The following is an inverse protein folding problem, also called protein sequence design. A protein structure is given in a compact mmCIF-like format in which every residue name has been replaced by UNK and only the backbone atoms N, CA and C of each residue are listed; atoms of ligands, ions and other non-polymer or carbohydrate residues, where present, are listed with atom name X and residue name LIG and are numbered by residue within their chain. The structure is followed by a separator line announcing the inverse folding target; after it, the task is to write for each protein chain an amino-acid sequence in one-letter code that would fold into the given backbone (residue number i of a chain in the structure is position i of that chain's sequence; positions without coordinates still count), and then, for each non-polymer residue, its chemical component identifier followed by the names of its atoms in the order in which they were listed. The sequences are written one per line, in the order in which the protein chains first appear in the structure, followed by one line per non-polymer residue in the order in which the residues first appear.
data_IF_611922749264
#
_entry.id   IF_611922749264
#
_cell.length_a   1.000
_cell.length_b   1.000
_cell.length_c   1.000
_cell.angle_alpha   90.00
_cell.angle_beta   90.00
_cell.angle_gamma   90.00
#
_symmetry.space_group_name_H-M   'P 1'
#
loop_
_entity.id
_entity.type
_entity.pdbx_description
1 polymer ?
2 non-polymer ?
3 non-polymer ?
4 water ?
#
# COMPACT_ATOMS: atom_id res chain seq x y z
N UNK A 31 1.96 -17.89 -53.98
CA UNK A 31 2.50 -16.54 -53.58
C UNK A 31 1.53 -15.74 -52.71
N UNK A 32 1.85 -14.47 -52.41
CA UNK A 32 0.98 -13.62 -51.59
C UNK A 32 -0.31 -13.24 -52.32
N UNK A 33 -1.33 -12.85 -51.57
CA UNK A 33 -2.59 -12.46 -52.17
C UNK A 33 -2.46 -11.02 -52.67
N UNK A 34 -2.57 -10.81 -53.99
CA UNK A 34 -2.46 -9.45 -54.52
C UNK A 34 -3.56 -8.53 -54.02
N UNK A 35 -4.58 -9.12 -53.40
CA UNK A 35 -5.70 -8.34 -52.89
C UNK A 35 -5.83 -8.40 -51.38
N UNK A 36 -4.74 -8.70 -50.69
CA UNK A 36 -4.78 -8.74 -49.24
C UNK A 36 -4.97 -7.31 -48.73
N UNK A 37 -5.78 -7.17 -47.69
CA UNK A 37 -6.06 -5.88 -47.09
C UNK A 37 -5.32 -5.75 -45.77
N UNK A 38 -5.05 -4.52 -45.38
CA UNK A 38 -4.36 -4.26 -44.13
C UNK A 38 -5.26 -4.68 -42.97
N UNK A 39 -4.74 -5.49 -42.05
CA UNK A 39 -5.52 -5.90 -40.89
C UNK A 39 -5.09 -4.99 -39.73
N UNK A 40 -6.05 -4.50 -38.96
CA UNK A 40 -5.71 -3.62 -37.86
C UNK A 40 -5.19 -4.38 -36.66
N UNK A 41 -4.31 -3.75 -35.89
CA UNK A 41 -3.77 -4.34 -34.68
C UNK A 41 -4.92 -4.53 -33.71
N UNK A 42 -4.78 -5.48 -32.80
CA UNK A 42 -5.80 -5.70 -31.79
C UNK A 42 -5.11 -5.95 -30.47
N UNK A 43 -5.67 -5.40 -29.40
CA UNK A 43 -5.12 -5.59 -28.08
C UNK A 43 -3.75 -5.01 -27.79
N UNK A 44 -3.20 -4.18 -28.67
CA UNK A 44 -1.89 -3.62 -28.38
C UNK A 44 -1.95 -2.66 -27.19
N UNK A 45 -0.81 -2.53 -26.50
CA UNK A 45 -0.78 -1.70 -25.30
C UNK A 45 0.55 -1.00 -25.08
N UNK A 46 0.61 -0.21 -24.01
CA UNK A 46 1.83 0.52 -23.65
C UNK A 46 2.13 0.26 -22.19
N UNK A 47 3.39 0.47 -21.80
CA UNK A 47 3.84 0.25 -20.42
C UNK A 47 4.34 1.52 -19.79
N UNK A 48 3.91 1.78 -18.56
CA UNK A 48 4.34 2.97 -17.84
C UNK A 48 4.82 2.57 -16.46
N UNK A 49 6.02 3.01 -16.09
CA UNK A 49 6.57 2.72 -14.77
C UNK A 49 6.46 3.96 -13.89
N UNK A 50 6.06 3.75 -12.64
CA UNK A 50 5.94 4.83 -11.68
C UNK A 50 7.02 4.64 -10.62
N UNK A 51 7.70 5.72 -10.26
CA UNK A 51 8.77 5.65 -9.26
C UNK A 51 8.75 6.90 -8.40
N UNK A 52 9.04 6.74 -7.11
CA UNK A 52 9.09 7.88 -6.21
C UNK A 52 9.82 7.50 -4.92
N UNK A 53 10.17 8.51 -4.10
CA UNK A 53 10.86 8.27 -2.85
C UNK A 53 10.19 9.09 -1.74
N UNK A 54 10.14 8.54 -0.53
CA UNK A 54 9.50 9.23 0.59
C UNK A 54 10.21 9.03 1.92
N UNK A 55 9.87 9.86 2.90
CA UNK A 55 10.45 9.74 4.23
C UNK A 55 9.32 9.30 5.15
N UNK A 56 9.57 8.29 5.98
CA UNK A 56 8.58 7.80 6.93
C UNK A 56 9.18 7.87 8.32
N UNK A 57 8.34 8.17 9.32
CA UNK A 57 8.79 8.22 10.70
C UNK A 57 7.89 7.30 11.51
N UNK A 58 8.44 6.70 12.57
CA UNK A 58 7.67 5.79 13.40
C UNK A 58 8.05 5.89 14.87
N UNK A 59 7.10 5.60 15.74
CA UNK A 59 7.35 5.56 17.17
C UNK A 59 6.71 4.26 17.64
N UNK A 60 6.58 4.08 18.95
CA UNK A 60 6.00 2.84 19.46
C UNK A 60 4.49 2.72 19.28
N UNK A 61 3.90 3.59 18.46
CA UNK A 61 2.46 3.56 18.19
C UNK A 61 1.61 3.71 19.45
N UNK A 62 2.18 4.39 20.44
CA UNK A 62 1.51 4.59 21.71
C UNK A 62 0.99 6.01 21.91
N UNK A 63 0.19 6.17 22.96
CA UNK A 63 -0.40 7.43 23.38
C UNK A 63 -0.30 7.32 24.90
N UNK A 64 0.84 7.71 25.44
CA UNK A 64 1.04 7.59 26.87
C UNK A 64 1.77 6.28 27.10
N UNK A 65 1.32 5.49 28.08
CA UNK A 65 1.98 4.22 28.35
C UNK A 65 1.80 3.25 27.20
N UNK A 66 2.83 2.43 26.96
CA UNK A 66 2.77 1.45 25.88
C UNK A 66 1.57 0.52 26.01
N UNK A 67 1.00 0.16 24.88
CA UNK A 67 -0.10 -0.80 24.83
C UNK A 67 0.03 -1.54 23.51
N UNK A 68 -0.87 -2.47 23.23
CA UNK A 68 -0.78 -3.21 21.99
C UNK A 68 -2.03 -3.01 21.15
N UNK A 69 -2.56 -1.80 21.16
CA UNK A 69 -3.78 -1.49 20.43
C UNK A 69 -3.61 -1.07 18.97
N UNK A 70 -2.54 -0.37 18.65
CA UNK A 70 -2.32 0.09 17.28
C UNK A 70 -0.98 -0.23 16.66
N UNK A 71 -0.95 -0.19 15.33
CA UNK A 71 0.26 -0.44 14.55
C UNK A 71 0.14 0.42 13.30
N UNK A 72 1.26 0.85 12.75
CA UNK A 72 1.22 1.64 11.53
C UNK A 72 0.99 0.65 10.43
N UNK A 73 0.20 1.03 9.44
CA UNK A 73 -0.08 0.14 8.32
C UNK A 73 0.43 0.74 7.01
N UNK A 74 1.02 -0.09 6.17
CA UNK A 74 1.50 0.36 4.87
C UNK A 74 0.79 -0.49 3.82
N UNK A 75 -0.30 0.04 3.24
CA UNK A 75 -1.08 -0.67 2.23
C UNK A 75 -0.46 -0.63 0.82
N UNK A 76 0.53 -1.50 0.60
CA UNK A 76 1.22 -1.57 -0.69
C UNK A 76 0.30 -1.90 -1.85
N UNK A 77 -0.87 -2.45 -1.57
CA UNK A 77 -1.80 -2.82 -2.61
C UNK A 77 -2.65 -1.65 -3.11
N UNK A 78 -2.52 -0.49 -2.46
CA UNK A 78 -3.29 0.69 -2.87
C UNK A 78 -2.60 1.39 -4.03
N UNK A 79 -3.17 1.28 -5.22
CA UNK A 79 -2.60 1.91 -6.41
C UNK A 79 -2.41 3.41 -6.20
N UNK A 80 -3.28 4.00 -5.39
CA UNK A 80 -3.25 5.42 -5.13
C UNK A 80 -1.89 5.89 -4.62
N UNK A 81 -1.20 5.04 -3.88
CA UNK A 81 0.10 5.42 -3.33
C UNK A 81 1.17 5.57 -4.40
N UNK A 82 0.92 5.02 -5.58
CA UNK A 82 1.91 5.09 -6.66
C UNK A 82 1.57 6.09 -7.75
N UNK A 83 0.27 6.24 -8.05
CA UNK A 83 -0.17 7.16 -9.09
C UNK A 83 -0.30 8.61 -8.64
N UNK A 84 -0.22 8.82 -7.33
CA UNK A 84 -0.32 10.17 -6.76
C UNK A 84 0.97 10.52 -6.04
N UNK A 85 1.15 11.81 -5.80
CA UNK A 85 2.32 12.29 -5.09
C UNK A 85 1.89 13.49 -4.25
N UNK A 86 2.84 14.30 -3.82
CA UNK A 86 2.52 15.46 -3.02
C UNK A 86 2.77 16.76 -3.77
N UNK A 87 1.84 17.70 -3.65
CA UNK A 87 1.93 19.01 -4.28
C UNK A 87 2.97 19.76 -3.42
N UNK A 88 3.98 20.36 -4.07
CA UNK A 88 5.04 21.05 -3.33
C UNK A 88 4.60 22.22 -2.46
N UNK A 89 3.54 22.91 -2.87
CA UNK A 89 3.07 24.06 -2.11
C UNK A 89 2.36 23.75 -0.80
N UNK A 90 1.51 22.73 -0.76
CA UNK A 90 0.78 22.43 0.46
C UNK A 90 0.82 20.97 0.92
N UNK A 91 1.69 20.18 0.30
CA UNK A 91 1.80 18.76 0.66
C UNK A 91 0.48 17.99 0.53
N UNK A 92 -0.39 18.46 -0.37
CA UNK A 92 -1.67 17.78 -0.57
C UNK A 92 -1.50 16.72 -1.66
N UNK A 93 -2.43 15.78 -1.74
CA UNK A 93 -2.35 14.74 -2.75
C UNK A 93 -2.63 15.33 -4.13
N UNK A 94 -1.83 14.95 -5.11
CA UNK A 94 -2.01 15.43 -6.48
C UNK A 94 -1.54 14.31 -7.41
N UNK A 95 -2.16 14.18 -8.57
CA UNK A 95 -1.75 13.11 -9.47
C UNK A 95 -0.40 13.37 -10.11
N UNK A 96 0.35 12.28 -10.34
CA UNK A 96 1.67 12.36 -10.96
C UNK A 96 1.48 12.70 -12.44
N UNK A 97 2.48 13.33 -13.04
CA UNK A 97 2.38 13.68 -14.46
C UNK A 97 2.05 12.45 -15.29
N UNK A 98 2.68 11.33 -14.97
CA UNK A 98 2.44 10.12 -15.72
C UNK A 98 0.99 9.67 -15.61
N UNK A 99 0.44 9.61 -14.39
CA UNK A 99 -0.94 9.20 -14.27
C UNK A 99 -1.83 10.18 -15.03
N UNK A 100 -1.56 11.47 -14.84
CA UNK A 100 -2.33 12.52 -15.49
C UNK A 100 -2.42 12.36 -17.01
N UNK A 101 -1.31 12.04 -17.64
CA UNK A 101 -1.28 11.89 -19.08
C UNK A 101 -1.90 10.63 -19.67
N UNK A 102 -2.14 9.61 -18.83
CA UNK A 102 -2.73 8.37 -19.34
C UNK A 102 -4.04 8.04 -18.66
N UNK A 103 -4.44 8.91 -17.73
CA UNK A 103 -5.68 8.76 -16.98
C UNK A 103 -6.88 8.48 -17.88
N UNK A 104 -7.05 9.29 -18.92
CA UNK A 104 -8.18 9.14 -19.81
C UNK A 104 -8.17 7.80 -20.54
N UNK A 105 -7.00 7.43 -21.05
CA UNK A 105 -6.87 6.17 -21.77
C UNK A 105 -7.13 4.99 -20.83
N UNK A 106 -6.57 5.06 -19.63
CA UNK A 106 -6.76 4.01 -18.63
C UNK A 106 -8.24 3.80 -18.38
N UNK A 107 -8.89 4.90 -18.02
CA UNK A 107 -10.30 4.91 -17.70
C UNK A 107 -11.16 4.24 -18.73
N UNK A 108 -10.93 4.58 -19.99
CA UNK A 108 -11.74 4.05 -21.08
C UNK A 108 -11.35 2.71 -21.68
N UNK A 109 -10.06 2.49 -21.87
CA UNK A 109 -9.65 1.25 -22.51
C UNK A 109 -9.07 0.14 -21.65
N UNK A 110 -8.78 0.43 -20.38
CA UNK A 110 -8.29 -0.61 -19.52
C UNK A 110 -6.81 -0.64 -19.16
N UNK A 111 -6.51 -1.28 -18.04
CA UNK A 111 -5.15 -1.37 -17.56
C UNK A 111 -4.91 -2.60 -16.68
N UNK A 112 -3.64 -2.88 -16.40
CA UNK A 112 -3.23 -4.00 -15.57
C UNK A 112 -2.05 -3.51 -14.74
N UNK A 113 -1.88 -4.12 -13.57
CA UNK A 113 -0.74 -3.80 -12.73
C UNK A 113 0.04 -5.11 -12.67
N UNK A 114 1.28 -5.08 -13.14
CA UNK A 114 2.11 -6.27 -13.14
C UNK A 114 2.80 -6.47 -11.80
N UNK A 115 3.63 -5.51 -11.43
CA UNK A 115 4.37 -5.62 -10.19
C UNK A 115 4.46 -4.24 -9.53
N UNK A 116 4.56 -4.22 -8.22
CA UNK A 116 4.66 -2.97 -7.47
C UNK A 116 5.28 -3.30 -6.13
N UNK A 117 5.86 -2.30 -5.47
CA UNK A 117 6.46 -2.56 -4.18
C UNK A 117 7.21 -1.40 -3.57
N UNK A 118 7.83 -1.68 -2.42
CA UNK A 118 8.60 -0.69 -1.69
C UNK A 118 9.83 -1.30 -1.10
N UNK A 119 10.80 -0.45 -0.84
CA UNK A 119 12.04 -0.86 -0.20
C UNK A 119 12.31 0.23 0.82
N UNK A 120 12.35 -0.14 2.09
CA UNK A 120 12.65 0.83 3.13
C UNK A 120 14.10 0.61 3.50
N UNK A 121 14.85 1.70 3.65
CA UNK A 121 16.25 1.59 4.01
C UNK A 121 16.75 2.84 4.71
N UNK A 122 18.04 2.86 5.02
CA UNK A 122 18.69 4.00 5.64
C UNK A 122 18.02 4.48 6.93
N UNK A 123 17.64 3.55 7.79
CA UNK A 123 17.00 3.93 9.04
C UNK A 123 17.89 4.81 9.93
N UNK A 124 17.26 5.80 10.56
CA UNK A 124 17.96 6.70 11.47
C UNK A 124 17.18 6.69 12.78
N UNK A 125 17.70 5.99 13.81
CA UNK A 125 17.05 5.90 15.13
C UNK A 125 17.00 7.23 15.85
N UNK A 126 15.88 7.49 16.53
CA UNK A 126 15.67 8.74 17.26
C UNK A 126 15.22 8.51 18.69
N UNK A 127 15.46 9.50 19.54
CA UNK A 127 15.03 9.42 20.94
C UNK A 127 14.69 10.79 21.50
N UNK A 128 13.88 10.79 22.55
CA UNK A 128 13.48 12.03 23.20
C UNK A 128 13.51 11.75 24.70
N UNK A 129 14.64 11.24 25.16
CA UNK A 129 14.81 10.92 26.56
C UNK A 129 15.74 11.88 27.29
N UNK A 130 16.46 12.70 26.53
CA UNK A 130 17.37 13.69 27.12
C UNK A 130 16.58 14.93 27.50
N UNK A 131 16.97 15.54 28.61
CA UNK A 131 16.29 16.74 29.08
C UNK A 131 17.24 17.66 29.83
N UNK A 132 16.89 18.93 29.87
CA UNK A 132 17.69 19.93 30.57
C UNK A 132 17.02 20.21 31.91
N UNK A 133 17.82 20.63 32.89
CA UNK A 133 17.30 20.92 34.23
C UNK A 133 16.11 21.87 34.15
N UNK A 134 15.02 21.48 34.79
CA UNK A 134 13.82 22.31 34.77
C UNK A 134 13.35 22.58 33.36
N UNK A 135 13.48 21.56 32.50
CA UNK A 135 13.06 21.69 31.13
C UNK A 135 12.42 20.39 30.67
N UNK A 136 11.89 20.39 29.47
CA UNK A 136 11.27 19.19 28.92
C UNK A 136 12.26 18.39 28.08
N UNK A 137 11.81 17.23 27.62
CA UNK A 137 12.63 16.37 26.80
C UNK A 137 12.71 16.94 25.40
N UNK A 138 13.86 16.75 24.75
CA UNK A 138 14.02 17.20 23.37
C UNK A 138 14.49 16.06 22.50
N UNK A 139 14.12 16.11 21.23
CA UNK A 139 14.47 15.07 20.26
C UNK A 139 15.94 15.14 19.86
N UNK A 140 16.57 13.98 19.74
CA UNK A 140 17.96 13.90 19.31
C UNK A 140 18.22 12.57 18.64
N UNK A 141 19.42 12.43 18.07
CA UNK A 141 19.79 11.17 17.47
C UNK A 141 19.93 10.23 18.66
N UNK A 142 20.04 8.95 18.38
CA UNK A 142 20.17 7.98 19.43
C UNK A 142 21.67 7.77 19.74
N UNK A 143 21.99 7.31 20.95
CA UNK A 143 23.39 7.09 21.35
C UNK A 143 24.08 5.98 20.56
N UNK A 144 23.34 4.89 20.33
CA UNK A 144 23.84 3.73 19.60
C UNK A 144 22.82 3.29 18.56
N UNK A 145 23.06 2.16 17.92
CA UNK A 145 22.16 1.66 16.89
C UNK A 145 21.33 0.48 17.36
N UNK A 146 21.21 0.31 18.67
CA UNK A 146 20.43 -0.79 19.21
C UNK A 146 18.91 -0.70 18.99
N UNK A 147 18.33 0.51 18.94
CA UNK A 147 16.87 0.58 18.73
C UNK A 147 16.48 0.01 17.36
N UNK A 148 15.30 -0.61 17.29
CA UNK A 148 14.85 -1.17 16.03
C UNK A 148 13.35 -1.13 15.84
N UNK A 149 12.93 -1.28 14.59
CA UNK A 149 11.53 -1.26 14.21
C UNK A 149 11.01 -2.69 14.09
N UNK A 150 9.74 -2.90 14.47
CA UNK A 150 9.12 -4.22 14.37
C UNK A 150 8.15 -4.21 13.20
N UNK A 151 8.19 -5.26 12.39
CA UNK A 151 7.31 -5.38 11.23
C UNK A 151 6.52 -6.67 11.33
N UNK A 152 5.19 -6.56 11.22
CA UNK A 152 4.29 -7.71 11.34
C UNK A 152 3.40 -7.94 10.11
N UNK A 153 2.92 -9.19 10.00
CA UNK A 153 1.99 -9.61 8.95
C UNK A 153 1.07 -10.60 9.66
N UNK A 154 -0.22 -10.50 9.39
CA UNK A 154 -1.20 -11.39 10.01
C UNK A 154 -1.32 -12.67 9.18
N UNK A 155 -0.36 -13.57 9.36
CA UNK A 155 -0.35 -14.81 8.61
C UNK A 155 -1.22 -15.92 9.20
N UNK A 156 -1.51 -15.84 10.50
CA UNK A 156 -2.32 -16.86 11.13
C UNK A 156 -3.83 -16.61 11.08
N UNK A 157 -4.23 -15.54 10.41
CA UNK A 157 -5.64 -15.23 10.27
C UNK A 157 -6.35 -14.64 11.47
N UNK A 158 -5.73 -13.66 12.11
CA UNK A 158 -6.33 -13.02 13.27
C UNK A 158 -7.48 -12.07 12.90
N UNK A 159 -7.23 -11.20 11.93
CA UNK A 159 -8.22 -10.20 11.55
C UNK A 159 -8.71 -10.20 10.10
N UNK A 160 -9.91 -9.66 9.92
CA UNK A 160 -10.53 -9.55 8.60
C UNK A 160 -10.63 -8.08 8.21
N UNK A 161 -11.16 -7.26 9.11
CA UNK A 161 -11.33 -5.84 8.85
C UNK A 161 -10.98 -4.97 10.06
N UNK A 162 -10.23 -3.91 9.81
CA UNK A 162 -9.85 -3.01 10.89
C UNK A 162 -10.12 -1.57 10.49
N UNK A 163 -10.13 -0.68 11.49
CA UNK A 163 -10.36 0.74 11.26
C UNK A 163 -9.11 1.50 11.65
N UNK A 164 -8.91 2.64 11.01
CA UNK A 164 -7.77 3.49 11.32
C UNK A 164 -8.07 4.09 12.70
N UNK A 165 -7.02 4.45 13.45
CA UNK A 165 -7.24 5.04 14.77
C UNK A 165 -8.06 6.32 14.59
N UNK A 166 -7.73 7.09 13.57
CA UNK A 166 -8.46 8.32 13.26
C UNK A 166 -9.28 8.01 12.03
N UNK A 167 -10.57 8.28 12.09
CA UNK A 167 -11.44 7.96 10.96
C UNK A 167 -11.61 9.05 9.92
N UNK A 168 -10.79 10.07 9.98
CA UNK A 168 -10.90 11.16 9.02
C UNK A 168 -9.61 11.27 8.23
N UNK A 169 -8.88 10.16 8.12
CA UNK A 169 -7.62 10.17 7.40
C UNK A 169 -7.84 10.41 5.89
N UNK A 170 -6.94 11.18 5.28
CA UNK A 170 -7.03 11.50 3.86
C UNK A 170 -5.94 10.79 3.04
N UNK A 171 -6.09 10.82 1.72
CA UNK A 171 -5.10 10.20 0.87
C UNK A 171 -3.74 10.88 1.09
N UNK A 172 -3.76 12.20 1.26
CA UNK A 172 -2.52 12.94 1.49
C UNK A 172 -1.77 12.37 2.71
N UNK A 173 -2.50 12.11 3.79
CA UNK A 173 -1.88 11.56 5.00
C UNK A 173 -1.17 10.24 4.70
N UNK A 174 -1.87 9.33 4.03
CA UNK A 174 -1.29 8.04 3.69
C UNK A 174 -0.03 8.19 2.85
N UNK A 175 -0.03 9.15 1.94
CA UNK A 175 1.13 9.38 1.10
C UNK A 175 2.26 9.92 1.98
N UNK A 176 1.89 10.78 2.93
CA UNK A 176 2.87 11.36 3.83
C UNK A 176 3.51 10.30 4.73
N UNK A 177 2.72 9.32 5.16
CA UNK A 177 3.24 8.32 6.06
C UNK A 177 2.24 7.19 6.30
N UNK A 178 2.73 6.02 6.72
CA UNK A 178 1.82 4.91 7.00
C UNK A 178 0.99 5.39 8.19
N UNK A 179 -0.30 5.08 8.20
CA UNK A 179 -1.17 5.53 9.28
C UNK A 179 -1.48 4.45 10.32
N UNK A 180 -1.85 4.88 11.53
CA UNK A 180 -2.17 3.94 12.59
C UNK A 180 -3.50 3.24 12.39
N UNK A 181 -3.50 1.94 12.67
CA UNK A 181 -4.68 1.11 12.56
C UNK A 181 -4.87 0.40 13.89
N UNK A 182 -6.11 0.38 14.38
CA UNK A 182 -6.39 -0.26 15.65
C UNK A 182 -6.53 -1.76 15.43
N UNK A 183 -5.60 -2.53 15.98
CA UNK A 183 -5.63 -3.98 15.82
C UNK A 183 -6.29 -4.71 16.99
N UNK A 184 -6.25 -4.11 18.17
CA UNK A 184 -6.85 -4.68 19.38
C UNK A 184 -7.23 -3.57 20.33
N UNK A 185 -8.45 -3.07 20.20
CA UNK A 185 -8.92 -1.98 21.05
C UNK A 185 -8.79 -2.24 22.55
N UNK A 186 -8.81 -3.51 22.94
CA UNK A 186 -8.71 -3.86 24.36
C UNK A 186 -7.32 -4.31 24.81
N UNK A 187 -6.33 -4.20 23.93
CA UNK A 187 -4.97 -4.64 24.26
C UNK A 187 -4.16 -3.67 25.12
N UNK A 188 -4.39 -3.71 26.43
CA UNK A 188 -3.65 -2.86 27.33
C UNK A 188 -2.21 -3.38 27.37
N UNK A 189 -2.07 -4.70 27.28
CA UNK A 189 -0.77 -5.36 27.29
C UNK A 189 0.01 -5.05 25.99
N UNK A 190 1.07 -4.27 26.11
CA UNK A 190 1.85 -3.88 24.94
C UNK A 190 2.56 -5.03 24.23
N UNK A 191 2.62 -6.19 24.86
CA UNK A 191 3.26 -7.35 24.25
C UNK A 191 2.32 -8.14 23.33
N UNK A 192 1.05 -7.73 23.28
CA UNK A 192 0.08 -8.46 22.48
C UNK A 192 0.51 -8.74 21.04
N UNK A 193 1.02 -7.71 20.33
CA UNK A 193 1.45 -7.92 18.95
C UNK A 193 2.47 -9.03 18.74
N UNK A 194 3.50 -9.09 19.59
CA UNK A 194 4.52 -10.12 19.44
C UNK A 194 4.03 -11.50 19.88
N UNK A 195 2.94 -11.53 20.65
CA UNK A 195 2.40 -12.80 21.08
C UNK A 195 1.42 -13.32 20.03
N UNK A 196 0.84 -12.41 19.26
CA UNK A 196 -0.19 -12.78 18.28
C UNK A 196 0.13 -12.89 16.79
N UNK A 197 0.79 -11.89 16.23
CA UNK A 197 1.10 -11.92 14.79
C UNK A 197 2.04 -13.06 14.37
N UNK A 198 1.60 -13.82 13.37
CA UNK A 198 2.38 -14.94 12.89
C UNK A 198 3.73 -14.62 12.29
N UNK A 199 3.80 -13.52 11.55
CA UNK A 199 5.04 -13.10 10.91
C UNK A 199 5.63 -11.89 11.61
N UNK A 200 6.93 -11.91 11.82
CA UNK A 200 7.58 -10.79 12.47
C UNK A 200 9.06 -10.71 12.10
N UNK A 201 9.53 -9.49 11.86
CA UNK A 201 10.92 -9.29 11.55
C UNK A 201 11.32 -7.91 12.05
N UNK A 202 12.61 -7.70 12.22
CA UNK A 202 13.11 -6.43 12.72
C UNK A 202 13.85 -5.67 11.64
N UNK A 203 13.87 -4.35 11.78
CA UNK A 203 14.60 -3.51 10.84
C UNK A 203 15.46 -2.56 11.64
N UNK A 204 16.75 -2.50 11.31
CA UNK A 204 17.66 -1.61 12.00
C UNK A 204 18.59 -0.94 11.01
N UNK A 205 19.46 -0.06 11.52
CA UNK A 205 20.39 0.65 10.67
C UNK A 205 21.10 -0.33 9.72
N UNK A 206 21.22 0.07 8.46
CA UNK A 206 21.88 -0.77 7.49
C UNK A 206 20.99 -1.77 6.76
N UNK A 207 19.82 -2.06 7.32
CA UNK A 207 18.92 -3.02 6.69
C UNK A 207 18.18 -2.42 5.50
N UNK A 208 17.70 -3.30 4.63
CA UNK A 208 16.90 -2.93 3.48
C UNK A 208 15.72 -3.89 3.58
N UNK A 209 14.51 -3.35 3.59
CA UNK A 209 13.32 -4.19 3.69
C UNK A 209 12.47 -3.98 2.46
N UNK A 210 12.39 -5.02 1.63
CA UNK A 210 11.63 -4.93 0.40
C UNK A 210 10.36 -5.77 0.42
N UNK A 211 9.27 -5.17 -0.01
CA UNK A 211 7.99 -5.85 -0.06
C UNK A 211 7.39 -5.55 -1.41
N UNK A 212 6.93 -6.58 -2.10
CA UNK A 212 6.34 -6.38 -3.41
C UNK A 212 5.03 -7.13 -3.56
N UNK A 213 4.31 -6.81 -4.62
CA UNK A 213 3.05 -7.46 -4.89
C UNK A 213 2.93 -7.61 -6.40
N UNK A 214 2.45 -8.76 -6.85
CA UNK A 214 2.26 -8.99 -8.26
C UNK A 214 0.76 -9.05 -8.50
N UNK A 215 0.27 -8.21 -9.39
CA UNK A 215 -1.16 -8.18 -9.66
C UNK A 215 -1.59 -9.29 -10.60
N UNK A 216 -2.86 -9.67 -10.53
CA UNK A 216 -3.38 -10.70 -11.40
C UNK A 216 -3.49 -10.07 -12.78
N UNK A 217 -3.02 -10.77 -13.81
CA UNK A 217 -3.03 -10.21 -15.15
C UNK A 217 -3.97 -10.85 -16.16
N UNK A 218 -4.89 -11.70 -15.70
CA UNK A 218 -5.81 -12.35 -16.62
C UNK A 218 -6.83 -11.38 -17.23
N UNK A 219 -7.12 -10.29 -16.54
CA UNK A 219 -8.09 -9.31 -17.03
C UNK A 219 -7.52 -7.91 -17.23
N UNK A 220 -8.32 -7.08 -17.88
CA UNK A 220 -8.00 -5.66 -18.08
C UNK A 220 -9.02 -5.00 -17.16
N UNK A 221 -8.62 -3.91 -16.52
CA UNK A 221 -9.51 -3.20 -15.60
C UNK A 221 -9.75 -1.78 -16.07
N UNK A 222 -10.95 -1.26 -15.81
CA UNK A 222 -11.26 0.09 -16.24
C UNK A 222 -11.46 1.08 -15.11
N UNK A 223 -11.69 2.34 -15.46
CA UNK A 223 -11.92 3.38 -14.47
C UNK A 223 -10.66 4.10 -14.02
N UNK A 224 -10.86 5.27 -13.42
CA UNK A 224 -9.74 6.05 -12.91
C UNK A 224 -9.44 5.60 -11.49
N UNK A 225 -8.35 6.11 -10.93
CA UNK A 225 -7.99 5.82 -9.56
C UNK A 225 -8.22 7.15 -8.86
N UNK A 226 -9.40 7.32 -8.24
CA UNK A 226 -9.80 8.53 -7.54
C UNK A 226 -8.98 8.89 -6.32
N UNK A 227 -9.28 10.05 -5.78
CA UNK A 227 -8.60 10.58 -4.62
C UNK A 227 -9.43 10.28 -3.37
N UNK A 228 -10.63 9.79 -3.61
CA UNK A 228 -11.58 9.50 -2.54
C UNK A 228 -11.53 8.10 -1.92
N UNK A 229 -11.18 7.10 -2.72
CA UNK A 229 -11.15 5.75 -2.19
C UNK A 229 -10.02 4.92 -2.76
N UNK A 230 -9.35 4.13 -1.92
CA UNK A 230 -8.25 3.30 -2.39
C UNK A 230 -8.69 2.23 -3.39
N UNK A 231 -7.94 2.12 -4.49
CA UNK A 231 -8.23 1.12 -5.51
C UNK A 231 -7.15 0.05 -5.36
N UNK A 232 -7.57 -1.19 -5.17
CA UNK A 232 -6.64 -2.29 -4.95
C UNK A 232 -6.01 -2.86 -6.22
N UNK A 233 -4.74 -3.21 -6.13
CA UNK A 233 -4.05 -3.84 -7.24
C UNK A 233 -4.80 -5.17 -7.35
N UNK A 234 -5.28 -5.52 -8.55
CA UNK A 234 -6.02 -6.76 -8.76
C UNK A 234 -5.48 -8.01 -8.09
N UNK A 235 -6.27 -8.53 -7.15
CA UNK A 235 -5.94 -9.74 -6.40
C UNK A 235 -7.26 -10.41 -6.08
N UNK A 236 -7.26 -11.73 -6.03
CA UNK A 236 -8.48 -12.48 -5.73
C UNK A 236 -8.24 -13.50 -4.64
N UNK A 237 -9.02 -13.43 -3.57
CA UNK A 237 -8.86 -14.38 -2.48
C UNK A 237 -9.56 -13.94 -1.21
N UNK A 238 -10.10 -14.91 -0.47
CA UNK A 238 -10.80 -14.60 0.76
C UNK A 238 -11.94 -13.63 0.53
N UNK A 239 -11.97 -12.56 1.31
CA UNK A 239 -13.02 -11.55 1.19
C UNK A 239 -12.76 -10.63 0.00
N UNK A 240 -11.52 -10.64 -0.48
CA UNK A 240 -11.11 -9.79 -1.59
C UNK A 240 -11.55 -10.30 -2.95
N UNK A 241 -12.20 -9.44 -3.73
CA UNK A 241 -12.64 -9.81 -5.05
C UNK A 241 -12.89 -8.58 -5.92
N UNK A 242 -12.68 -8.72 -7.23
CA UNK A 242 -12.93 -7.63 -8.16
C UNK A 242 -14.30 -7.89 -8.76
N UNK A 243 -14.83 -6.95 -9.54
CA UNK A 243 -16.16 -7.11 -10.11
C UNK A 243 -16.20 -7.33 -11.61
N UNK A 244 -17.29 -7.96 -12.05
CA UNK A 244 -17.51 -8.28 -13.45
C UNK A 244 -17.71 -7.06 -14.33
N UNK A 245 -17.48 -7.22 -15.65
CA UNK A 245 -17.66 -6.12 -16.61
C UNK A 245 -19.15 -5.76 -16.68
N UNK A 246 -19.45 -4.56 -17.18
CA UNK A 246 -20.84 -4.09 -17.32
C UNK A 246 -21.63 -5.08 -18.17
N UNK A 247 -21.09 -5.43 -19.33
CA UNK A 247 -21.76 -6.34 -20.25
C UNK A 247 -20.99 -7.63 -20.47
N UNK A 248 -20.36 -8.16 -19.44
CA UNK A 248 -19.61 -9.38 -19.66
C UNK A 248 -19.45 -10.30 -18.47
N UNK A 249 -19.08 -11.53 -18.77
CA UNK A 249 -18.89 -12.56 -17.76
C UNK A 249 -17.70 -12.24 -16.87
N UNK A 250 -17.81 -12.64 -15.61
CA UNK A 250 -16.74 -12.44 -14.65
C UNK A 250 -15.67 -13.51 -14.93
N UNK A 251 -14.40 -13.10 -14.91
CA UNK A 251 -13.30 -14.02 -15.13
C UNK A 251 -12.44 -13.96 -13.87
N UNK A 252 -12.22 -15.12 -13.25
CA UNK A 252 -11.44 -15.18 -12.02
C UNK A 252 -11.03 -16.62 -11.71
N UNK A 253 -10.11 -16.81 -10.75
CA UNK A 253 -9.66 -18.15 -10.37
C UNK A 253 -10.63 -18.77 -9.37
N UNK A 254 -11.63 -19.51 -9.87
CA UNK A 254 -12.66 -20.14 -9.04
C UNK A 254 -12.28 -21.52 -8.55
N UNK A 255 -11.43 -22.15 -9.34
CA UNK A 255 -10.92 -23.49 -9.16
C UNK A 255 -10.18 -23.82 -7.84
N UNK A 256 -9.38 -22.87 -7.36
CA UNK A 256 -8.56 -23.11 -6.17
C UNK A 256 -8.38 -21.85 -5.34
N UNK A 257 -7.78 -22.02 -4.16
CA UNK A 257 -7.48 -20.90 -3.27
C UNK A 257 -6.12 -20.37 -3.69
N UNK A 258 -6.03 -19.09 -3.98
CA UNK A 258 -4.76 -18.50 -4.38
C UNK A 258 -3.94 -18.21 -3.12
N UNK A 259 -2.66 -17.91 -3.30
CA UNK A 259 -1.82 -17.59 -2.15
C UNK A 259 -2.20 -16.19 -1.73
N UNK A 260 -2.60 -16.01 -0.47
CA UNK A 260 -2.98 -14.67 -0.06
C UNK A 260 -1.76 -13.76 0.07
N UNK A 261 -2.03 -12.46 -0.01
CA UNK A 261 -1.00 -11.44 0.07
C UNK A 261 -1.28 -10.60 1.32
N UNK A 262 -0.23 -10.35 2.09
CA UNK A 262 -0.36 -9.58 3.33
C UNK A 262 0.30 -8.21 3.28
N UNK A 263 -0.38 -7.20 3.83
CA UNK A 263 0.20 -5.86 3.90
C UNK A 263 0.97 -5.88 5.21
N UNK A 264 1.82 -4.89 5.45
CA UNK A 264 2.59 -4.88 6.67
C UNK A 264 2.13 -3.91 7.73
N UNK A 265 2.47 -4.22 8.98
CA UNK A 265 2.13 -3.40 10.13
C UNK A 265 3.43 -3.16 10.90
N UNK A 266 3.60 -1.97 11.47
CA UNK A 266 4.85 -1.66 12.16
C UNK A 266 4.68 -0.83 13.41
N UNK A 267 5.79 -0.72 14.14
CA UNK A 267 5.89 0.08 15.35
C UNK A 267 7.33 -0.02 15.83
N UNK A 268 7.88 1.10 16.31
CA UNK A 268 9.23 1.06 16.83
C UNK A 268 9.08 0.15 18.04
N UNK A 269 10.05 -0.73 18.27
CA UNK A 269 9.95 -1.64 19.40
C UNK A 269 9.86 -0.86 20.72
N UNK A 270 8.77 -1.07 21.48
CA UNK A 270 8.53 -0.39 22.75
C UNK A 270 9.45 -0.89 23.86
N UNK A 271 10.46 -0.09 24.21
CA UNK A 271 11.41 -0.46 25.24
C UNK A 271 11.07 -0.06 26.68
N UNK A 272 10.87 -1.07 27.54
CA UNK A 272 10.59 -0.84 28.95
C UNK A 272 11.83 -1.25 29.71
N UNK A 273 12.14 -0.52 30.78
CA UNK A 273 13.31 -0.87 31.58
C UNK A 273 12.92 -1.85 32.67
N UNK A 274 13.88 -2.39 33.42
CA UNK A 274 13.59 -3.35 34.49
C UNK A 274 12.68 -2.77 35.58
N UNK A 275 12.72 -1.44 35.72
CA UNK A 275 11.91 -0.76 36.73
C UNK A 275 10.64 -0.12 36.18
N UNK A 276 10.27 -0.49 34.96
CA UNK A 276 9.06 0.05 34.37
C UNK A 276 9.20 1.32 33.55
N UNK A 277 10.39 1.92 33.56
CA UNK A 277 10.62 3.13 32.78
C UNK A 277 10.37 2.83 31.31
N UNK A 278 9.76 3.77 30.59
CA UNK A 278 9.47 3.59 29.17
C UNK A 278 10.23 4.62 28.35
N UNK A 279 11.06 4.15 27.42
CA UNK A 279 11.84 5.06 26.59
C UNK A 279 10.98 5.68 25.50
N UNK A 280 11.42 6.82 24.99
CA UNK A 280 10.72 7.50 23.91
C UNK A 280 11.62 7.39 22.69
N UNK A 281 11.40 6.33 21.93
CA UNK A 281 12.19 6.07 20.74
C UNK A 281 11.36 6.12 19.47
N UNK A 282 12.04 6.35 18.35
CA UNK A 282 11.38 6.41 17.07
C UNK A 282 12.46 6.28 16.01
N UNK A 283 12.09 6.49 14.75
CA UNK A 283 13.07 6.40 13.68
C UNK A 283 12.51 6.96 12.39
N UNK A 284 13.40 7.25 11.45
CA UNK A 284 13.02 7.77 10.14
C UNK A 284 13.72 6.91 9.10
N UNK A 285 12.98 6.54 8.06
CA UNK A 285 13.56 5.73 7.00
C UNK A 285 13.22 6.34 5.66
N UNK A 286 13.89 5.85 4.61
CA UNK A 286 13.61 6.31 3.26
C UNK A 286 12.84 5.16 2.65
N UNK A 287 11.81 5.47 1.88
CA UNK A 287 11.02 4.42 1.26
C UNK A 287 10.89 4.69 -0.23
N UNK A 288 11.42 3.76 -1.04
CA UNK A 288 11.36 3.89 -2.49
C UNK A 288 10.24 3.02 -3.02
N UNK A 289 9.38 3.63 -3.85
CA UNK A 289 8.21 2.96 -4.42
C UNK A 289 8.30 2.81 -5.92
N UNK A 290 7.67 1.77 -6.45
CA UNK A 290 7.62 1.55 -7.89
C UNK A 290 6.39 0.73 -8.24
N UNK A 291 5.86 0.96 -9.44
CA UNK A 291 4.72 0.22 -9.93
C UNK A 291 4.80 0.15 -11.45
N UNK A 292 4.57 -1.05 -11.99
CA UNK A 292 4.60 -1.25 -13.43
C UNK A 292 3.17 -1.38 -13.93
N UNK A 293 2.76 -0.39 -14.71
CA UNK A 293 1.41 -0.34 -15.25
C UNK A 293 1.41 -0.63 -16.75
N UNK A 294 0.36 -1.31 -17.21
CA UNK A 294 0.22 -1.58 -18.62
C UNK A 294 -1.14 -1.04 -19.00
N UNK A 295 -1.17 -0.19 -20.01
CA UNK A 295 -2.42 0.41 -20.45
C UNK A 295 -2.71 0.02 -21.88
N UNK A 296 -3.98 -0.30 -22.08
CA UNK A 296 -4.50 -0.71 -23.37
C UNK A 296 -4.70 0.51 -24.29
N UNK A 297 -4.36 0.37 -25.56
CA UNK A 297 -4.52 1.47 -26.52
C UNK A 297 -5.91 1.51 -27.13
N UNK A 298 -6.36 2.70 -27.57
CA UNK A 298 -7.69 2.76 -28.18
C UNK A 298 -7.59 2.09 -29.56
N UNK A 299 -8.74 1.71 -30.14
CA UNK A 299 -8.71 1.06 -31.45
C UNK A 299 -8.38 2.03 -32.59
N UNK A 300 -8.10 1.48 -33.76
CA UNK A 300 -7.82 2.30 -34.92
C UNK A 300 -9.17 2.96 -35.24
N UNK A 301 -9.17 4.06 -35.99
CA UNK A 301 -10.43 4.69 -36.32
C UNK A 301 -10.68 6.03 -35.64
N UNK A 302 -11.87 6.58 -35.85
CA UNK A 302 -12.20 7.87 -35.29
C UNK A 302 -13.33 7.93 -34.27
N UNK A 303 -13.65 6.80 -33.65
CA UNK A 303 -14.69 6.79 -32.64
C UNK A 303 -14.24 5.97 -31.45
N UNK A 304 -14.77 6.28 -30.27
CA UNK A 304 -14.43 5.49 -29.09
C UNK A 304 -15.25 4.21 -29.29
N UNK A 305 -14.65 3.06 -29.05
CA UNK A 305 -15.40 1.83 -29.22
C UNK A 305 -16.30 1.56 -28.01
N UNK A 306 -16.95 0.40 -28.00
CA UNK A 306 -17.83 0.04 -26.89
C UNK A 306 -17.56 -1.39 -26.44
N UNK A 307 -16.88 -2.14 -27.31
CA UNK A 307 -16.58 -3.52 -27.03
C UNK A 307 -15.94 -3.80 -25.69
N UNK A 308 -15.08 -2.90 -25.23
CA UNK A 308 -14.40 -3.12 -23.96
C UNK A 308 -15.36 -3.33 -22.79
N UNK A 309 -16.61 -2.90 -22.95
CA UNK A 309 -17.60 -3.07 -21.89
C UNK A 309 -17.84 -4.54 -21.58
N UNK A 310 -17.50 -5.41 -22.51
CA UNK A 310 -17.70 -6.85 -22.35
C UNK A 310 -16.60 -7.54 -21.56
N UNK A 311 -15.42 -6.93 -21.47
CA UNK A 311 -14.33 -7.59 -20.76
C UNK A 311 -13.60 -6.74 -19.71
N UNK A 312 -13.84 -5.43 -19.68
CA UNK A 312 -13.18 -4.62 -18.67
C UNK A 312 -13.80 -4.87 -17.30
N UNK A 313 -13.00 -5.41 -16.39
CA UNK A 313 -13.49 -5.68 -15.05
C UNK A 313 -13.33 -4.44 -14.19
N UNK A 314 -14.00 -4.43 -13.04
CA UNK A 314 -13.90 -3.31 -12.13
C UNK A 314 -13.04 -3.76 -10.95
N UNK A 315 -12.00 -3.00 -10.63
CA UNK A 315 -11.13 -3.35 -9.51
C UNK A 315 -11.82 -3.23 -8.16
N UNK A 316 -11.28 -3.92 -7.18
CA UNK A 316 -11.80 -3.88 -5.83
C UNK A 316 -11.38 -2.54 -5.22
N UNK A 317 -12.23 -1.96 -4.39
CA UNK A 317 -11.91 -0.69 -3.73
C UNK A 317 -12.25 -0.76 -2.25
N UNK A 318 -11.61 0.11 -1.46
CA UNK A 318 -11.87 0.13 -0.03
C UNK A 318 -12.16 1.55 0.44
N UNK A 319 -11.77 1.85 1.68
CA UNK A 319 -11.99 3.19 2.23
C UNK A 319 -10.72 3.65 2.92
N UNK A 320 -10.46 4.94 2.83
CA UNK A 320 -9.26 5.53 3.44
C UNK A 320 -9.11 5.25 4.94
N UNK A 321 -10.22 4.98 5.64
CA UNK A 321 -10.16 4.73 7.08
C UNK A 321 -10.38 3.27 7.45
N UNK A 322 -10.25 2.39 6.45
CA UNK A 322 -10.43 0.96 6.67
C UNK A 322 -9.22 0.17 6.20
N UNK A 323 -9.06 -1.01 6.77
CA UNK A 323 -7.96 -1.90 6.42
C UNK A 323 -8.52 -3.31 6.26
N UNK A 324 -8.42 -3.85 5.05
CA UNK A 324 -8.92 -5.19 4.77
C UNK A 324 -7.77 -6.17 4.60
N UNK A 325 -7.78 -7.23 5.41
CA UNK A 325 -6.72 -8.23 5.35
C UNK A 325 -7.23 -9.50 4.65
N UNK A 326 -6.48 -9.96 3.67
CA UNK A 326 -6.83 -11.16 2.91
C UNK A 326 -6.39 -12.45 3.58
N UNK A 327 -7.27 -13.45 3.59
CA UNK A 327 -6.95 -14.76 4.15
C UNK A 327 -7.58 -15.83 3.29
N UNK A 328 -6.76 -16.60 2.56
CA UNK A 328 -7.30 -17.66 1.71
C UNK A 328 -7.10 -19.01 2.39
N UNK A 329 -6.45 -19.00 3.54
CA UNK A 329 -6.21 -20.21 4.30
C UNK A 329 -5.55 -19.86 5.63
#
# INVERSE_FOLDING_TARGET
MCADSTRTSPRKRSRRDAHNEDEEHAEGSSGPDPHRCLQFNTGDSIHITFQTRRYFEFDAANDGNFDGKNLYCLPLHWMNLYLYGLKSSDSSATETQRYKMVKSMMKTYGWKVHKAGVVMHSMVPLMKDLKVSGGTSFETLTFTDTPYLEIFKDTTGLHNQLSTKETDVTLAKWIQNPQLVTVQSTAANYEDPIQQFGFMEQMRTGDRKAYTIHGDTRNWYGGEIPTTGPTFIPKWGGQIKWDKPSLGNLVYPADHHTNDWQQIFMRMSPIKGPNGDELKLGCRVQADFFLHLEVRLPPQGCVASLGMLQYLHAPCTGQLNKCYIMHTN
#
